data_IF_207813811731
#
_entry.id   IF_207813811731
#
_cell.length_a   1.000
_cell.length_b   1.000
_cell.length_c   1.000
_cell.angle_alpha   90.00
_cell.angle_beta   90.00
_cell.angle_gamma   90.00
#
_symmetry.space_group_name_H-M   'P 1'
#
loop_
_entity.id
_entity.type
_entity.pdbx_description
1 polymer ?
#
# COMPACT_ATOMS: atom_id res chain seq x y z
N UNK A 1 -1.98 1.93 8.42
CA UNK A 1 -1.15 1.37 7.85
C UNK A 1 -0.65 1.99 6.07
N UNK A 2 0.33 2.23 6.09
CA UNK A 2 1.01 2.81 4.36
C UNK A 2 1.28 1.97 3.41
N UNK A 3 0.75 2.27 2.16
CA UNK A 3 1.41 1.56 1.04
C UNK A 3 2.08 2.48 -0.07
N UNK A 4 3.09 2.39 -0.76
CA UNK A 4 3.53 2.65 -1.64
C UNK A 4 3.65 1.86 -2.93
N UNK A 5 3.07 2.04 -3.94
CA UNK A 5 3.30 1.51 -5.24
C UNK A 5 4.41 2.48 -5.98
N UNK A 6 5.43 1.15 -6.68
CA UNK A 6 6.23 1.80 -7.39
C UNK A 6 6.37 1.28 -8.55
N UNK A 7 5.84 2.07 -9.82
CA UNK A 7 6.00 1.29 -11.18
C UNK A 7 6.26 2.16 -12.47
N UNK A 8 6.39 1.91 -13.20
CA UNK A 8 7.27 2.90 -14.32
C UNK A 8 5.88 3.36 -15.28
N UNK A 9 4.46 3.76 -14.98
CA UNK A 9 3.72 4.09 -15.88
C UNK A 9 2.51 4.09 -15.04
N UNK A 10 1.30 4.86 -15.20
CA UNK A 10 0.30 4.68 -14.66
C UNK A 10 -0.88 4.45 -15.90
N UNK A 11 -0.71 4.87 -17.27
CA UNK A 11 -1.69 4.48 -18.57
C UNK A 11 -2.04 2.93 -19.04
N UNK A 12 -2.97 2.78 -18.77
CA UNK A 12 -4.07 1.30 -19.48
C UNK A 12 -3.84 0.39 -18.28
N UNK A 13 -3.21 1.12 -16.95
CA UNK A 13 -2.80 -0.41 -15.67
C UNK A 13 -4.57 0.02 -14.44
N UNK A 14 -4.99 -1.48 -14.13
CA UNK A 14 -5.21 -1.13 -13.51
C UNK A 14 -5.25 -0.57 -12.13
N UNK A 15 -5.49 0.19 -11.28
CA UNK A 15 -5.55 1.23 -10.25
C UNK A 15 -4.68 0.44 -9.01
N UNK A 16 -4.58 -0.56 -8.88
CA UNK A 16 -3.64 -1.42 -7.94
C UNK A 16 -2.22 -1.36 -8.42
N UNK A 17 -2.09 -1.08 -9.67
CA UNK A 17 -0.64 -0.96 -10.20
C UNK A 17 -0.55 0.07 -10.41
N UNK A 18 -0.95 1.30 -10.36
CA UNK A 18 -0.64 2.61 -10.81
C UNK A 18 0.31 3.34 -9.56
N UNK A 19 1.41 3.99 -9.96
CA UNK A 19 2.35 4.50 -8.94
C UNK A 19 1.31 5.43 -7.85
N UNK A 20 1.84 5.06 -6.53
CA UNK A 20 0.99 5.93 -5.92
C UNK A 20 1.46 5.72 -4.19
N UNK A 21 1.09 6.89 -3.39
CA UNK A 21 1.02 6.28 -2.36
C UNK A 21 -0.23 6.63 -1.30
N UNK A 22 -0.32 5.81 -0.36
CA UNK A 22 -1.24 5.71 0.25
C UNK A 22 -0.94 5.41 2.16
N UNK A 23 -1.61 6.32 2.63
CA UNK A 23 -1.49 6.47 4.31
C UNK A 23 -2.88 6.65 4.90
N UNK A 24 -3.58 5.32 5.90
CA UNK A 24 -4.16 5.49 6.47
C UNK A 24 -3.75 5.49 8.16
N UNK A 25 -4.45 6.93 8.75
CA UNK A 25 -3.98 7.35 9.70
C UNK A 25 -4.46 6.38 11.01
N UNK A 26 -4.45 6.59 12.45
CA UNK A 26 -5.22 6.53 13.39
C UNK A 26 -6.45 6.98 13.64
N UNK A 27 -6.54 8.73 13.54
CA UNK A 27 -7.64 9.32 13.34
C UNK A 27 -8.56 8.94 12.58
N UNK A 28 -8.97 7.87 11.33
CA UNK A 28 -9.47 7.64 10.18
C UNK A 28 -9.19 8.59 8.95
N UNK A 29 -8.18 9.12 9.12
CA UNK A 29 -7.89 9.72 7.93
C UNK A 29 -7.38 9.20 6.75
N UNK A 30 -7.40 9.02 5.82
CA UNK A 30 -7.23 8.54 4.68
C UNK A 30 -6.28 9.64 3.22
N UNK A 31 -4.76 9.45 3.47
CA UNK A 31 -4.06 10.68 2.47
C UNK A 31 -3.54 9.93 1.38
N UNK A 32 -3.71 10.12 0.02
CA UNK A 32 -3.40 9.65 -1.39
C UNK A 32 -2.68 10.70 -2.19
N UNK A 33 -1.77 10.00 -2.87
CA UNK A 33 -1.06 10.70 -3.63
C UNK A 33 -0.88 9.51 -5.05
N UNK A 34 -1.62 9.94 -6.05
CA UNK A 34 -1.00 9.27 -7.51
C UNK A 34 0.07 10.02 -8.03
N UNK A 35 0.92 9.21 -8.81
CA UNK A 35 1.48 9.82 -9.61
C UNK A 35 3.38 8.93 -9.63
N UNK A 36 4.07 9.82 -9.76
CA UNK A 36 5.00 9.46 -9.57
C UNK A 36 5.56 9.92 -7.74
N UNK A 37 5.79 8.90 -6.75
CA UNK A 37 5.89 8.51 -5.69
C UNK A 37 7.27 8.41 -4.95
N UNK A 38 7.48 8.85 -3.70
CA UNK A 38 8.42 8.41 -3.06
C UNK A 38 8.00 7.78 -1.35
N UNK A 39 8.73 7.13 -0.96
CA UNK A 39 8.67 6.49 0.18
C UNK A 39 8.41 7.84 1.61
N UNK A 40 9.17 8.94 0.99
CA UNK A 40 9.55 9.96 2.03
C UNK A 40 8.35 11.11 1.64
N UNK A 41 7.02 11.08 1.06
CA UNK A 41 6.20 11.59 0.10
C UNK A 41 5.23 11.14 1.11
N UNK A 42 4.65 12.46 1.89
CA UNK A 42 3.74 12.63 2.63
C UNK A 42 2.21 13.50 2.15
N UNK A 43 1.46 12.05 1.14
CA UNK A 43 0.31 12.92 1.00
C UNK A 43 -0.42 13.70 1.59
N UNK A 44 -1.27 15.04 1.02
CA UNK A 44 -2.88 15.54 1.56
C UNK A 44 -3.97 14.77 2.19
N UNK A 45 -4.33 14.93 2.98
CA UNK A 45 -5.48 13.92 3.46
C UNK A 45 -6.21 14.45 1.90
N UNK A 46 -7.16 13.22 1.98
CA UNK A 46 -7.95 13.26 0.66
C UNK A 46 -9.26 13.01 1.35
N UNK A 47 -9.66 11.82 1.91
CA UNK A 47 -11.07 11.57 3.24
C UNK A 47 -10.90 11.26 4.23
N UNK A 48 -11.72 10.99 5.15
CA UNK A 48 -12.11 10.63 6.23
C UNK A 48 -12.93 9.92 6.40
N UNK A 49 -12.35 8.33 6.58
CA UNK A 49 -13.06 7.10 6.41
C UNK A 49 -14.30 6.90 7.69
N UNK A 50 -15.26 6.50 7.49
CA UNK A 50 -16.48 6.16 7.99
C UNK A 50 -16.35 5.18 9.04
N UNK A 51 -16.84 4.95 10.02
CA UNK A 51 -16.50 3.55 11.06
C UNK A 51 -16.58 2.00 10.53
N UNK A 52 -17.48 2.30 9.33
CA UNK A 52 -17.94 0.81 8.90
C UNK A 52 -16.70 0.51 7.51
N UNK A 53 -16.32 1.58 7.14
CA UNK A 53 -15.16 1.35 6.23
C UNK A 53 -13.59 1.68 6.98
N UNK A 54 -13.48 1.81 8.39
CA UNK A 54 -12.16 1.18 8.53
C UNK A 54 -12.30 0.02 9.56
N UNK A 55 -13.39 -0.24 9.86
CA UNK A 55 -13.46 -1.70 10.08
C UNK A 55 -13.08 -2.46 9.23
N UNK A 56 -14.03 -2.59 7.74
CA UNK A 56 -13.18 -3.13 6.60
C UNK A 56 -12.34 -3.40 6.07
N UNK A 57 -11.77 -2.17 6.46
CA UNK A 57 -10.24 -1.73 6.03
C UNK A 57 -8.98 -2.36 6.71
N UNK A 58 -9.48 -2.91 8.26
CA UNK A 58 -8.94 -3.46 9.19
C UNK A 58 -9.01 -5.14 9.50
N UNK A 59 -10.03 -5.42 9.55
CA UNK A 59 -10.67 -6.40 8.42
C UNK A 59 -9.44 -7.26 7.40
N UNK A 60 -9.87 -6.64 6.22
CA UNK A 60 -8.89 -6.75 5.24
C UNK A 60 -7.05 -7.34 5.48
N UNK A 61 -6.59 -6.11 6.23
CA UNK A 61 -4.92 -5.59 6.27
C UNK A 61 -4.73 -7.28 8.06
N UNK A 62 -6.10 -7.41 8.48
CA UNK A 62 -5.76 -8.80 8.81
C UNK A 62 -5.69 -10.46 8.20
N UNK A 63 -7.04 -9.88 7.26
CA UNK A 63 -6.77 -11.45 6.49
C UNK A 63 -5.31 -11.42 5.47
N UNK A 64 -4.97 -10.48 5.25
CA UNK A 64 -3.82 -10.64 4.17
C UNK A 64 -2.53 -11.24 4.98
N UNK A 65 -2.69 -11.27 6.43
CA UNK A 65 -1.59 -11.99 6.80
C UNK A 65 -0.62 -11.07 7.39
N UNK A 66 -0.01 -9.51 6.74
CA UNK A 66 0.80 -8.76 6.95
C UNK A 66 1.06 -8.26 7.97
N UNK A 67 0.03 -8.77 9.50
CA UNK A 67 0.62 -8.53 10.54
C UNK A 67 1.40 -9.95 11.26
N UNK A 68 0.93 -11.12 10.51
CA UNK A 68 1.46 -12.37 10.80
C UNK A 68 3.03 -12.65 10.14
N UNK A 69 3.91 -13.20 10.93
CA UNK A 69 5.29 -13.37 11.07
C UNK A 69 6.18 -13.86 10.16
N UNK A 70 5.65 -14.03 8.92
CA UNK A 70 6.35 -14.66 7.96
C UNK A 70 6.44 -14.15 6.04
N UNK A 71 6.60 -13.23 6.01
CA UNK A 71 6.73 -12.67 4.49
C UNK A 71 8.46 -12.79 3.44
N UNK A 72 8.57 -13.56 2.50
CA UNK A 72 9.86 -13.35 2.01
C UNK A 72 10.92 -12.07 1.86
N UNK A 73 10.23 -10.63 2.43
CA UNK A 73 11.46 -9.92 1.87
C UNK A 73 10.80 -8.64 3.12
N UNK A 74 11.00 -8.85 4.41
CA UNK A 74 11.29 -8.02 5.29
C UNK A 74 12.62 -7.24 5.25
N UNK A 75 11.71 -5.80 4.99
CA UNK A 75 13.20 -4.74 4.56
C UNK A 75 13.23 -3.93 5.89
N UNK A 76 14.64 -4.57 6.72
CA UNK A 76 14.91 -3.32 7.83
C UNK A 76 14.92 -1.91 7.44
N UNK A 77 15.03 -1.20 6.24
CA UNK A 77 14.40 -0.10 6.43
C UNK A 77 14.20 0.55 4.92
N UNK A 78 12.83 1.08 4.84
CA UNK A 78 12.44 2.26 3.11
C UNK A 78 13.70 3.09 3.14
N UNK A 79 14.74 3.51 3.96
CA UNK A 79 16.12 4.04 2.66
C UNK A 79 17.08 3.93 2.32
N UNK A 80 16.79 3.89 1.32
CA UNK A 80 17.37 3.71 0.24
C UNK A 80 17.07 2.75 -0.97
N UNK A 81 15.88 2.48 -0.61
CA UNK A 81 14.83 1.94 -1.76
C UNK A 81 14.42 2.42 -2.89
N UNK A 82 15.52 2.00 -4.15
CA UNK A 82 15.41 2.58 -5.70
C UNK A 82 14.76 1.60 -6.52
N UNK A 83 13.61 1.08 -6.29
CA UNK A 83 13.11 0.27 -7.35
C UNK A 83 13.60 0.33 -8.63
N UNK A 84 14.13 -1.07 -9.24
CA UNK A 84 13.87 -1.11 -10.52
C UNK A 84 13.28 -0.12 -11.73
N UNK A 85 13.89 -0.01 -12.92
CA UNK A 85 12.84 1.51 -13.15
C UNK A 85 11.90 0.11 -14.28
N UNK A 86 11.97 -0.91 -14.38
CA UNK A 86 11.11 -1.80 -14.94
C UNK A 86 9.73 -2.59 -14.25
N UNK A 87 10.45 -2.91 -12.77
CA UNK A 87 9.61 -3.42 -11.75
C UNK A 87 8.82 -2.45 -11.42
N UNK A 88 7.67 -3.39 -10.98
CA UNK A 88 6.10 -3.16 -9.96
C UNK A 88 6.09 -3.70 -9.08
N UNK A 89 6.45 -2.47 -8.06
CA UNK A 89 6.67 -2.98 -6.40
C UNK A 89 5.76 -2.42 -5.58
N UNK A 90 4.85 -2.99 -4.50
CA UNK A 90 4.54 -2.82 -3.32
C UNK A 90 5.60 -2.70 -2.18
N UNK A 91 5.71 -1.81 -1.65
CA UNK A 91 6.17 -1.07 -0.02
C UNK A 91 4.76 -1.24 0.75
N UNK A 92 4.42 -2.46 1.83
CA UNK A 92 3.40 -2.27 2.34
C UNK A 92 4.01 -2.28 3.89
N UNK A 93 3.38 -0.95 4.86
CA UNK A 93 3.94 -0.43 5.81
C UNK A 93 2.60 -0.85 6.74
N UNK A 94 2.98 -1.62 7.81
CA UNK A 94 1.45 -1.88 8.89
C UNK A 94 2.21 -1.48 10.28
N UNK A 95 1.70 -0.59 11.31
CA UNK A 95 2.25 -0.27 13.01
C UNK A 95 1.01 -0.36 13.97
N UNK A 96 1.35 -1.20 14.66
CA UNK A 96 0.67 -1.42 15.91
C UNK A 96 1.32 -1.18 16.68
N UNK A 97 0.69 -1.05 17.83
CA UNK A 97 1.20 -1.27 19.11
C UNK A 97 2.78 -0.60 19.62
N UNK A 98 3.20 0.21 18.83
CA UNK A 98 4.36 0.38 19.03
C UNK A 98 5.90 -0.58 17.90
N UNK A 99 4.97 -1.43 17.13
CA UNK A 99 5.85 -2.51 15.98
C UNK A 99 4.94 -1.73 14.53
N UNK A 100 6.27 -1.59 14.08
CA UNK A 100 6.17 -1.38 12.60
C UNK A 100 6.64 -2.54 11.78
N UNK A 101 6.19 -2.98 10.49
CA UNK A 101 6.70 -4.06 9.63
C UNK A 101 6.56 -3.06 8.37
N UNK A 102 7.96 -3.43 7.87
CA UNK A 102 7.96 -3.66 6.43
C UNK A 102 7.78 -4.48 5.18
N UNK A 103 7.21 -4.90 4.33
CA UNK A 103 7.18 -6.00 3.45
C UNK A 103 6.88 -5.59 2.12
N UNK A 104 7.76 -5.78 1.45
CA UNK A 104 8.04 -5.66 -0.23
C UNK A 104 7.88 -6.42 -0.81
N UNK A 105 6.66 -6.22 -2.18
CA UNK A 105 6.22 -6.90 -2.81
C UNK A 105 6.62 -7.10 -4.30
N UNK A 106 6.98 -7.90 -5.08
CA UNK A 106 6.62 -7.68 -6.41
C UNK A 106 5.21 -7.82 -7.20
N UNK A 107 4.87 -6.87 -7.51
CA UNK A 107 3.20 -7.17 -7.99
C UNK A 107 3.17 -8.10 -9.55
N UNK A 108 4.03 -8.20 -9.92
CA UNK A 108 4.08 -8.56 -11.26
C UNK A 108 4.31 -10.44 -11.52
N UNK A 109 4.54 -11.12 -10.07
CA UNK A 109 4.52 -12.17 -9.76
C UNK A 109 2.74 -12.67 -9.65
N UNK A 110 2.84 -13.86 -9.50
CA UNK A 110 1.68 -14.83 -8.73
C UNK A 110 1.63 -15.31 -7.43
N UNK A 111 2.32 -14.26 -6.40
CA UNK A 111 2.78 -14.99 -5.65
C UNK A 111 1.43 -14.68 -4.58
N UNK A 112 1.37 -15.17 -3.09
CA UNK A 112 -0.21 -15.18 -2.53
C UNK A 112 0.58 -13.54 -1.90
N UNK A 113 1.12 -13.00 -2.03
CA UNK A 113 1.56 -11.91 -1.32
C UNK A 113 1.60 -10.19 -2.39
N UNK A 114 1.39 -10.63 -3.51
CA UNK A 114 1.36 -9.96 -4.75
C UNK A 114 -0.08 -9.78 -4.91
N UNK A 115 -1.30 -11.48 -4.33
CA UNK A 115 -2.36 -10.72 -4.55
C UNK A 115 -2.92 -10.55 -3.23
N UNK A 116 -2.67 -10.03 -2.38
CA UNK A 116 -2.58 -9.96 -0.63
C UNK A 116 -2.81 -8.26 -0.73
N UNK A 117 -1.25 -8.12 -1.39
CA UNK A 117 -1.32 -6.34 -1.72
C UNK A 117 -2.00 -5.51 -2.95
N UNK A 118 -2.34 -6.64 -4.09
CA UNK A 118 -3.26 -6.14 -4.85
C UNK A 118 -4.65 -5.62 -4.40
N UNK A 119 -5.01 -6.57 -3.68
CA UNK A 119 -6.25 -6.64 -2.80
C UNK A 119 -6.16 -5.65 -1.97
N UNK A 120 -5.52 -5.10 -1.24
CA UNK A 120 -4.98 -4.32 -0.06
C UNK A 120 -5.24 -2.43 -0.83
N UNK A 121 -3.88 -2.41 -2.04
CA UNK A 121 -3.75 -1.34 -2.95
C UNK A 121 -5.43 -1.03 -3.52
N UNK A 122 -6.05 -2.05 -3.96
CA UNK A 122 -7.11 -1.68 -4.90
C UNK A 122 -8.36 -1.27 -3.91
N UNK A 123 -8.37 -1.92 -2.46
CA UNK A 123 -9.47 -1.47 -1.61
C UNK A 123 -8.88 0.04 -1.45
N UNK A 124 -7.34 0.69 -1.04
CA UNK A 124 -7.96 1.31 -0.47
C UNK A 124 -7.71 2.82 -1.89
N UNK A 125 -7.30 2.36 -2.76
CA UNK A 125 -7.37 3.17 -3.90
C UNK A 125 -8.99 3.44 -4.39
N UNK A 126 -9.63 2.71 -4.28
CA UNK A 126 -11.45 2.49 -4.13
C UNK A 126 -11.75 3.70 -3.08
N UNK A 127 -11.78 3.18 -2.09
CA UNK A 127 -11.87 4.61 -0.60
C UNK A 127 -11.59 5.87 -1.23
N UNK A 128 -10.36 6.00 -1.67
CA UNK A 128 -10.02 7.36 -2.04
C UNK A 128 -10.70 7.80 -4.04
N UNK A 129 -11.63 7.17 -3.77
CA UNK A 129 -12.38 7.07 -5.20
C UNK A 129 -11.39 7.75 -6.36
N UNK A 130 -10.24 6.14 -6.46
CA UNK A 130 -9.38 6.70 -7.56
C UNK A 130 -9.85 5.20 -8.56
N UNK A 131 -10.70 5.86 -9.93
CA UNK A 131 -11.27 4.69 -10.68
C UNK A 131 -10.05 3.90 -11.30
N UNK A 132 -10.48 3.01 -12.26
CA UNK A 132 -10.18 1.61 -13.01
C UNK A 132 -9.51 2.54 -14.23
#
# INVERSE_FOLDING_TARGET
VAVTVFAPTEEGRPRWLRPGRYIYEPDGILRVQTGRVSPRTYPSPTRRLREVERERLWRLVVDTGFLDGVHLGEVASWEGLEPARDETIALVSTSWGGHQRLILTDLDTSSADAAAAAQLIDHLAELAWIRE
#
